data_IF_114876977846
#
_entry.id   IF_114876977846
#
_cell.length_a   1.000
_cell.length_b   1.000
_cell.length_c   1.000
_cell.angle_alpha   90.00
_cell.angle_beta   90.00
_cell.angle_gamma   90.00
#
_symmetry.space_group_name_H-M   'P 1'
#
loop_
_entity.id
_entity.type
_entity.pdbx_description
1 polymer ?
#
# COMPACT_ATOMS: atom_id res chain seq x y z
N UNK A 1 2.60 5.55 3.84
CA UNK A 1 2.27 7.38 4.17
C UNK A 1 0.91 7.42 2.73
N UNK A 2 0.79 7.10 2.03
CA UNK A 2 0.24 7.41 0.62
C UNK A 2 -1.17 6.89 0.73
N UNK A 3 -1.49 5.58 1.15
CA UNK A 3 -2.36 4.73 2.01
C UNK A 3 -3.25 5.67 2.63
N UNK A 4 -2.20 5.38 3.86
CA UNK A 4 -3.06 6.39 5.17
C UNK A 4 -3.12 7.93 5.10
N UNK A 5 -2.63 8.47 4.32
CA UNK A 5 -3.46 9.82 3.73
C UNK A 5 -4.49 9.86 3.30
N UNK A 6 -4.77 9.11 2.03
CA UNK A 6 -6.15 8.65 1.13
C UNK A 6 -7.36 8.06 2.21
N UNK A 7 -6.90 7.39 3.29
CA UNK A 7 -7.84 7.36 4.28
C UNK A 7 -8.60 8.23 4.97
N UNK A 8 -7.96 9.25 5.18
CA UNK A 8 -7.82 10.39 6.33
C UNK A 8 -8.26 11.75 5.82
N UNK A 9 -8.24 11.38 4.19
CA UNK A 9 -8.58 13.00 3.63
C UNK A 9 -9.28 12.40 2.23
N UNK A 10 -9.69 13.89 2.13
CA UNK A 10 -10.41 13.78 0.63
C UNK A 10 -9.43 15.10 -0.50
N UNK A 11 -8.68 15.01 0.05
CA UNK A 11 -8.15 16.30 -0.82
C UNK A 11 -7.26 15.83 -1.79
N UNK A 12 -7.22 14.56 -2.27
CA UNK A 12 -6.38 13.99 -3.59
C UNK A 12 -7.30 12.95 -4.44
N UNK A 13 -7.27 13.74 -5.90
CA UNK A 13 -8.28 12.86 -6.88
C UNK A 13 -7.77 11.38 -7.34
N UNK A 14 -6.29 10.85 -6.34
CA UNK A 14 -6.04 9.64 -6.24
C UNK A 14 -4.59 9.21 -5.75
N UNK A 15 -4.10 7.77 -5.79
CA UNK A 15 -2.64 8.23 -5.00
C UNK A 15 -1.89 6.29 -5.48
N UNK A 16 -0.84 7.08 -5.58
CA UNK A 16 0.23 5.77 -5.68
C UNK A 16 0.83 5.18 -5.04
N UNK A 17 0.73 3.57 -4.58
CA UNK A 17 1.51 3.49 -3.13
C UNK A 17 2.36 2.39 -3.91
N UNK A 18 3.28 2.28 -3.53
CA UNK A 18 4.54 1.56 -3.36
C UNK A 18 5.27 0.66 -2.11
N UNK A 19 5.30 -0.49 -2.34
CA UNK A 19 6.04 -1.58 -1.36
C UNK A 19 5.90 -1.23 -0.06
N UNK A 20 4.12 -0.91 0.37
CA UNK A 20 3.87 -0.73 1.49
C UNK A 20 3.66 -1.40 2.75
N UNK A 21 3.42 -0.87 4.05
CA UNK A 21 3.36 -1.32 5.06
C UNK A 21 1.84 -1.38 5.72
N UNK A 22 0.88 -1.94 5.63
CA UNK A 22 -0.41 -1.22 5.24
C UNK A 22 -1.25 -1.93 6.77
N UNK A 23 -0.98 -3.17 7.10
CA UNK A 23 -0.86 -3.53 8.71
C UNK A 23 0.07 -4.02 9.44
N UNK A 24 0.19 -2.90 10.45
CA UNK A 24 1.32 -2.82 11.28
C UNK A 24 1.40 -4.24 12.47
N UNK A 25 0.18 -4.96 12.77
CA UNK A 25 -0.11 -5.93 13.36
C UNK A 25 1.23 -6.78 12.80
N UNK A 26 1.74 -6.92 11.52
CA UNK A 26 2.66 -7.60 11.23
C UNK A 26 4.25 -7.54 11.76
N UNK A 27 4.55 -5.98 12.01
CA UNK A 27 5.21 -5.90 12.25
C UNK A 27 5.01 -5.21 13.95
N UNK A 28 4.78 -6.60 15.22
CA UNK A 28 4.47 -6.08 16.12
C UNK A 28 5.58 -5.37 17.30
N UNK A 29 7.19 -5.70 17.35
CA UNK A 29 8.19 -5.40 17.81
C UNK A 29 8.64 -4.12 17.50
N UNK A 30 8.16 -2.45 16.90
CA UNK A 30 8.27 -1.67 16.48
C UNK A 30 8.85 -1.89 14.40
N UNK A 31 8.51 -0.64 14.17
CA UNK A 31 9.48 -0.77 12.87
C UNK A 31 9.86 0.84 12.49
N UNK A 32 11.12 0.78 11.81
CA UNK A 32 11.22 2.45 11.57
C UNK A 32 12.07 3.21 13.20
N UNK A 33 11.17 3.96 13.31
CA UNK A 33 11.55 4.36 14.84
C UNK A 33 10.25 4.37 15.56
N UNK A 34 9.43 3.38 15.72
CA UNK A 34 8.49 3.36 16.66
C UNK A 34 9.52 2.07 17.19
N UNK A 35 9.87 2.32 18.59
CA UNK A 35 10.34 1.73 19.81
C UNK A 35 10.04 0.57 20.59
N UNK A 36 8.17 0.77 20.80
CA UNK A 36 7.36 0.20 21.70
C UNK A 36 6.76 -0.94 20.76
N UNK A 37 6.42 -2.02 21.45
CA UNK A 37 5.71 -2.97 20.27
C UNK A 37 3.91 -3.10 20.83
N UNK A 38 3.63 -3.62 19.82
CA UNK A 38 2.05 -3.80 19.42
C UNK A 38 0.96 -3.46 20.81
N UNK A 39 1.81 -4.26 21.80
CA UNK A 39 1.05 -4.85 23.14
C UNK A 39 0.84 -3.49 24.15
N UNK A 40 2.19 -2.44 23.95
CA UNK A 40 2.35 -1.51 24.88
C UNK A 40 1.01 -0.74 24.44
N UNK A 41 1.00 -0.15 22.99
CA UNK A 41 0.39 0.26 22.13
C UNK A 41 -0.43 0.46 20.75
N UNK A 42 -1.64 -0.66 21.64
CA UNK A 42 -2.64 -1.42 20.51
C UNK A 42 -3.30 -0.16 19.40
N UNK A 43 -3.85 0.95 20.10
CA UNK A 43 -4.41 2.30 19.26
C UNK A 43 -3.50 2.66 18.46
N UNK A 44 -2.37 2.74 18.75
CA UNK A 44 -1.77 3.65 17.73
C UNK A 44 -1.28 2.95 16.56
N UNK A 45 -0.45 1.55 16.92
CA UNK A 45 -0.58 0.50 15.73
C UNK A 45 -2.22 0.46 15.08
N UNK A 46 -3.05 0.21 15.48
CA UNK A 46 -4.26 0.39 14.62
C UNK A 46 -4.76 0.98 13.77
N UNK A 47 -5.02 2.35 14.34
CA UNK A 47 -4.89 3.79 14.07
C UNK A 47 -4.02 4.04 12.69
N UNK A 48 -2.37 3.63 12.45
CA UNK A 48 -1.65 3.54 11.81
C UNK A 48 -1.65 2.89 10.80
N UNK A 49 -2.82 1.58 10.47
CA UNK A 49 -2.56 0.84 9.72
C UNK A 49 -3.83 1.14 8.84
N UNK A 50 -3.85 1.75 7.72
CA UNK A 50 -4.75 1.47 6.66
C UNK A 50 -5.96 0.63 6.43
N UNK A 51 -5.11 -0.87 6.52
CA UNK A 51 -5.67 -2.39 6.69
C UNK A 51 -6.91 -2.15 7.60
N UNK A 52 -6.47 -1.50 8.90
CA UNK A 52 -8.09 -1.68 9.83
C UNK A 52 -8.62 -0.62 9.75
N UNK A 53 -8.61 0.62 8.65
CA UNK A 53 -9.40 1.39 8.54
C UNK A 53 -10.15 1.28 6.70
N UNK A 54 -9.90 0.36 6.32
CA UNK A 54 -10.01 -0.21 4.70
C UNK A 54 -11.22 0.22 4.06
N UNK A 55 -12.02 -0.08 5.26
CA UNK A 55 -13.41 0.68 4.84
C UNK A 55 -13.60 1.97 4.25
N UNK A 56 -13.59 2.83 4.57
CA UNK A 56 -13.09 4.61 4.87
C UNK A 56 -12.55 4.51 3.52
N UNK A 57 -11.50 4.00 2.78
CA UNK A 57 -10.78 3.70 1.58
C UNK A 57 -11.61 4.11 0.27
N UNK A 58 -12.29 5.60 0.17
CA UNK A 58 -13.04 5.58 -1.14
C UNK A 58 -12.15 6.40 -2.51
N UNK A 59 -11.22 6.67 -2.22
CA UNK A 59 -9.87 7.45 -3.27
C UNK A 59 -9.28 6.08 -4.03
N UNK A 60 -9.22 6.43 -5.74
CA UNK A 60 -8.60 5.83 -6.24
C UNK A 60 -7.21 5.46 -5.98
N UNK A 61 -7.12 4.23 -5.62
CA UNK A 61 -5.29 3.94 -5.27
C UNK A 61 -4.88 3.06 -6.21
N UNK A 62 -3.42 2.99 -7.03
CA UNK A 62 -2.99 2.08 -7.65
C UNK A 62 -1.51 1.44 -6.25
N UNK A 63 -1.43 0.20 -6.26
CA UNK A 63 -0.79 -1.08 -5.23
C UNK A 63 -0.03 -1.53 -5.98
N UNK A 64 1.41 -0.93 -6.14
CA UNK A 64 2.56 -1.06 -6.82
C UNK A 64 3.56 -2.47 -6.12
N UNK A 65 4.03 -3.22 -6.46
CA UNK A 65 4.51 -4.35 -5.52
C UNK A 65 5.49 -5.26 -5.97
N UNK A 66 6.89 -5.44 -5.34
CA UNK A 66 7.72 -6.42 -5.47
C UNK A 66 6.76 -7.80 -5.29
N UNK A 67 7.07 -9.21 -6.01
CA UNK A 67 6.33 -10.47 -6.02
C UNK A 67 7.01 -10.99 -4.96
N UNK A 68 8.73 -10.75 -4.63
CA UNK A 68 9.84 -11.53 -3.93
C UNK A 68 10.14 -10.47 -2.69
N UNK A 69 9.47 -9.44 -2.60
CA UNK A 69 9.40 -8.56 -1.39
C UNK A 69 9.81 -9.25 -0.08
N UNK A 70 11.42 -8.65 0.24
CA UNK A 70 11.65 -9.97 1.33
C UNK A 70 11.72 -8.76 2.63
N UNK A 71 11.91 -7.66 2.65
CA UNK A 71 11.57 -6.86 3.51
C UNK A 71 10.75 -6.86 4.79
N UNK A 72 11.41 -6.91 6.33
CA UNK A 72 10.82 -7.73 7.44
C UNK A 72 9.14 -7.27 7.71
N UNK A 73 9.23 -5.35 6.98
CA UNK A 73 8.40 -4.54 6.93
C UNK A 73 7.31 -4.44 5.86
N UNK A 74 7.20 -5.06 5.10
CA UNK A 74 6.62 -5.08 4.24
C UNK A 74 6.90 -6.20 3.03
N UNK A 75 6.66 -7.35 3.35
CA UNK A 75 6.54 -8.34 2.73
C UNK A 75 5.22 -7.96 1.91
N UNK A 76 5.28 -8.91 0.54
CA UNK A 76 4.42 -8.56 -0.49
C UNK A 76 2.62 -9.10 -0.38
N UNK A 77 2.59 -9.91 1.18
CA UNK A 77 1.61 -10.41 1.71
C UNK A 77 0.62 -8.74 2.62
N UNK A 78 1.66 -7.68 2.48
CA UNK A 78 0.92 -6.32 2.84
C UNK A 78 -0.34 -5.76 1.65
N UNK A 79 0.46 -5.92 0.91
CA UNK A 79 -0.39 -5.50 -0.77
C UNK A 79 -1.57 -6.34 -0.84
N UNK A 80 -0.82 -7.76 -1.35
CA UNK A 80 -1.95 -8.43 -1.53
C UNK A 80 -3.69 -9.12 -0.35
N UNK A 81 -3.09 -9.04 1.12
CA UNK A 81 -4.08 -8.63 2.09
C UNK A 81 -5.08 -7.46 1.67
N UNK A 82 -4.19 -6.38 2.01
CA UNK A 82 -4.66 -5.00 2.06
C UNK A 82 -5.73 -4.70 0.43
N UNK A 83 -5.35 -5.57 -0.90
CA UNK A 83 -6.16 -5.19 -1.73
C UNK A 83 -7.30 -6.26 -1.75
N UNK A 84 -7.05 -7.23 -0.83
CA UNK A 84 -8.40 -8.36 -1.14
C UNK A 84 -9.12 -7.32 -0.27
N UNK A 85 -9.20 -6.54 1.56
CA UNK A 85 -9.95 -6.37 1.98
C UNK A 85 -10.80 -4.78 1.18
N UNK A 86 -9.80 -3.99 -0.15
CA UNK A 86 -9.94 -2.75 -0.28
C UNK A 86 -11.79 -3.10 -1.54
N UNK A 87 -10.93 -4.53 -2.27
CA UNK A 87 -11.70 -4.75 -3.25
C UNK A 87 -12.86 -4.88 -2.92
N UNK A 88 -12.74 -5.93 -2.17
CA UNK A 88 -13.93 -6.69 -1.21
C UNK A 88 -15.22 -5.62 -0.70
N UNK A 89 -14.51 -4.14 0.17
CA UNK A 89 -15.10 -3.20 0.63
C UNK A 89 -15.88 -2.55 -0.77
N UNK A 90 -15.44 -2.84 -1.77
CA UNK A 90 -15.84 -1.88 -3.12
C UNK A 90 -14.93 -1.08 -3.49
N UNK A 91 -14.15 -0.43 -2.48
CA UNK A 91 -12.89 0.33 -3.14
C UNK A 91 -12.59 0.41 -4.27
N UNK A 92 -12.46 1.73 -5.32
CA UNK A 92 -11.45 1.14 -6.90
C UNK A 92 -10.04 1.83 -6.52
N UNK A 93 -9.62 0.02 -6.47
CA UNK A 93 -8.43 -0.10 -6.46
C UNK A 93 -7.94 -0.87 -7.73
N UNK A 94 -6.29 -0.98 -7.41
CA UNK A 94 -5.30 -1.70 -8.86
C UNK A 94 -4.62 -1.95 -8.17
N UNK A 95 -4.29 -3.80 -8.20
CA UNK A 95 -2.75 -3.92 -7.45
C UNK A 95 -1.93 -4.56 -9.31
N UNK A 96 -0.35 -4.37 -8.78
CA UNK A 96 0.35 -4.82 -9.76
C UNK A 96 1.48 -5.55 -8.75
N UNK A 97 1.69 -6.42 -9.06
CA UNK A 97 2.90 -7.49 -8.58
C UNK A 97 4.04 -7.27 -9.65
N UNK A 98 5.51 -7.33 -9.16
CA UNK A 98 6.03 -7.38 -10.32
C UNK A 98 7.48 -8.72 -10.24
N UNK A 99 7.10 -9.49 -10.82
CA UNK A 99 7.47 -11.01 -11.04
C UNK A 99 9.22 -10.89 -10.59
N UNK A 100 9.56 -11.48 -9.42
CA UNK A 100 10.59 -11.40 -9.28
C UNK A 100 11.38 -10.15 -8.68
N UNK A 101 11.01 -9.64 -8.01
CA UNK A 101 11.03 -8.07 -7.61
C UNK A 101 10.92 -8.19 -6.01
N UNK A 102 12.25 -7.58 -5.51
CA UNK A 102 12.32 -6.80 -3.83
C UNK A 102 11.25 -6.29 -3.78
N UNK A 103 11.98 -5.08 -2.54
CA UNK A 103 11.32 -4.11 -2.13
C UNK A 103 11.78 -2.88 -3.02
N UNK A 104 12.95 -3.42 -3.34
CA UNK A 104 13.34 -2.61 -4.65
C UNK A 104 13.48 -2.94 -6.17
N UNK A 105 12.77 -1.86 -6.86
CA UNK A 105 12.44 -2.48 -8.39
C UNK A 105 13.65 -2.35 -9.48
N UNK A 106 14.33 -3.70 -9.78
CA UNK A 106 15.88 -3.48 -10.52
C UNK A 106 15.37 -3.88 -12.30
N UNK A 107 14.76 -4.89 -12.75
CA UNK A 107 14.95 -5.35 -13.90
C UNK A 107 14.31 -4.11 -14.71
N UNK A 108 14.85 -3.67 -15.89
CA UNK A 108 14.11 -2.59 -16.73
C UNK A 108 13.21 -3.06 -17.41
N UNK A 109 12.87 -4.04 -17.31
CA UNK A 109 11.25 -4.36 -17.96
C UNK A 109 10.06 -3.90 -17.11
N UNK A 110 10.30 -4.13 -15.58
CA UNK A 110 9.66 -3.96 -14.91
C UNK A 110 9.59 -2.67 -14.14
N UNK A 111 10.46 -1.71 -14.31
CA UNK A 111 10.84 -0.45 -13.94
C UNK A 111 9.88 0.54 -14.92
N UNK A 112 9.98 -0.28 -16.67
CA UNK A 112 9.15 0.27 -17.30
C UNK A 112 7.77 0.36 -17.56
N UNK A 113 7.42 -0.79 -17.18
CA UNK A 113 6.10 -1.88 -16.98
C UNK A 113 5.42 -0.70 -15.64
N UNK A 114 6.06 -0.54 -14.63
CA UNK A 114 5.55 0.62 -13.24
C UNK A 114 5.56 2.15 -14.36
N UNK A 115 6.35 2.53 -14.83
CA UNK A 115 5.89 4.24 -15.64
C UNK A 115 4.99 3.78 -16.33
N UNK A 116 4.92 2.87 -16.91
CA UNK A 116 3.52 2.58 -17.91
C UNK A 116 2.00 2.95 -17.00
N UNK A 117 2.04 1.14 -15.84
CA UNK A 117 0.82 1.74 -15.33
C UNK A 117 0.56 3.38 -14.05
N UNK A 118 1.27 3.56 -14.37
CA UNK A 118 1.59 4.98 -13.19
C UNK A 118 0.90 6.01 -14.62
N UNK A 119 1.18 6.27 -15.20
CA UNK A 119 1.05 6.97 -16.76
C UNK A 119 -0.92 6.32 -16.94
N UNK A 120 -0.98 5.38 -17.00
CA UNK A 120 -2.03 4.73 -17.45
C UNK A 120 -3.34 4.88 -16.34
N UNK A 121 -2.65 4.45 -15.44
CA UNK A 121 -3.73 5.10 -13.75
C UNK A 121 -3.98 6.51 -13.76
N UNK A 122 -2.68 7.58 -13.84
CA UNK A 122 -3.23 9.05 -13.90
C UNK A 122 -4.01 9.48 -14.96
N UNK A 123 -3.88 8.98 -15.88
CA UNK A 123 -4.52 9.13 -16.93
C UNK A 123 -5.79 9.17 -16.57
N UNK A 124 -6.32 8.03 -16.11
CA UNK A 124 -7.55 7.47 -15.75
C UNK A 124 -8.09 8.43 -15.03
N UNK A 125 -7.56 8.69 -13.78
CA UNK A 125 -7.92 10.03 -12.92
C UNK A 125 -8.14 11.12 -12.41
N UNK A 126 -7.57 11.75 -13.60
CA UNK A 126 -7.13 13.22 -13.38
C UNK A 126 -7.95 13.41 -15.20
N UNK A 127 -7.67 13.07 -15.75
CA UNK A 127 -8.36 13.39 -17.09
C UNK A 127 -9.95 13.19 -17.22
N UNK A 128 -10.57 14.13 -16.74
CA UNK A 128 -12.01 14.34 -17.10
C UNK A 128 -12.25 15.17 -18.39
#
# INVERSE_FOLDING_TARGET
MTANLLTHSNLFACGIARSGAYNRTLTPFGFQSEQRNYWDVPEIYNTMSPFMNADKMKTPLLLIHGDADNNPGTFTLQTERYFQALKNLGAPVRMVLLPKESHGYQAKENIFHVLWEQDQFLEKCLKK
#
